data_IF_108894611006
#
_entry.id   IF_108894611006
#
_cell.length_a   1.000
_cell.length_b   1.000
_cell.length_c   1.000
_cell.angle_alpha   90.00
_cell.angle_beta   90.00
_cell.angle_gamma   90.00
#
_symmetry.space_group_name_H-M   'P 1'
#
loop_
_entity.id
_entity.type
_entity.pdbx_description
1 polymer ?
#
# COMPACT_ATOMS: atom_id res chain seq x y z
N UNK A 1 10.88 21.92 -11.17
CA UNK A 1 10.78 21.18 -10.23
C UNK A 1 10.46 19.59 -10.90
N UNK A 2 11.01 19.35 -9.96
CA UNK A 2 10.63 16.87 -10.34
C UNK A 2 9.34 17.06 -10.42
N UNK A 3 8.79 15.73 -11.78
CA UNK A 3 7.02 15.71 -11.84
C UNK A 3 6.90 14.73 -10.45
N UNK A 4 5.89 14.75 -9.78
CA UNK A 4 5.48 13.83 -8.78
C UNK A 4 5.40 12.76 -9.28
N UNK A 5 5.91 11.94 -8.83
CA UNK A 5 5.19 10.23 -9.65
C UNK A 5 4.07 9.68 -8.46
N UNK A 6 3.27 8.79 -9.33
CA UNK A 6 2.20 7.94 -8.19
C UNK A 6 1.80 7.28 -8.65
N UNK A 7 0.77 6.26 -7.80
CA UNK A 7 0.63 4.72 -7.83
C UNK A 7 -1.16 5.27 -6.98
N UNK A 8 -2.03 3.82 -7.09
CA UNK A 8 -2.98 4.22 -6.73
C UNK A 8 -3.47 3.04 -6.44
N UNK A 9 -4.19 2.52 -5.22
CA UNK A 9 -4.70 1.52 -4.57
C UNK A 9 -6.12 1.14 -4.58
N UNK A 10 -6.45 0.07 -5.25
CA UNK A 10 -8.03 -0.17 -5.36
C UNK A 10 -8.42 -1.77 -4.71
N UNK A 11 -9.54 -1.77 -4.90
CA UNK A 11 -10.37 -3.34 -4.05
C UNK A 11 -10.15 -3.79 -5.66
N UNK A 12 -10.31 -5.42 -5.55
CA UNK A 12 -10.26 -6.31 -6.75
C UNK A 12 -11.94 -5.80 -7.84
N UNK A 13 -12.95 -5.62 -6.51
CA UNK A 13 -14.22 -5.55 -7.53
C UNK A 13 -14.20 -4.47 -7.59
N UNK A 14 -13.37 -2.88 -7.38
CA UNK A 14 -13.51 -1.59 -8.18
C UNK A 14 -12.17 -1.55 -9.61
N UNK A 15 -11.58 -2.87 -10.22
CA UNK A 15 -11.30 -2.99 -11.60
C UNK A 15 -12.29 -2.20 -12.58
N UNK A 16 -13.19 -2.17 -12.22
CA UNK A 16 -14.48 -1.21 -13.50
C UNK A 16 -14.06 -0.15 -13.47
N UNK A 17 -13.20 0.92 -12.16
CA UNK A 17 -13.21 2.03 -12.08
C UNK A 17 -11.61 2.81 -12.99
N UNK A 18 -11.02 1.56 -13.43
CA UNK A 18 -9.67 1.74 -14.59
C UNK A 18 -9.76 2.50 -15.71
N UNK A 19 -11.23 2.98 -15.94
CA UNK A 19 -11.29 4.31 -16.85
C UNK A 19 -11.07 5.62 -16.19
N UNK A 20 -11.52 5.66 -15.07
CA UNK A 20 -11.05 7.08 -14.23
C UNK A 20 -9.65 7.27 -13.53
N UNK A 21 -9.01 6.33 -13.73
CA UNK A 21 -7.59 6.28 -13.10
C UNK A 21 -7.04 7.14 -14.42
N UNK A 22 -5.89 8.06 -14.07
CA UNK A 22 -5.35 8.86 -15.12
C UNK A 22 -4.01 8.58 -15.74
N UNK A 23 -3.65 8.64 -17.33
CA UNK A 23 -2.71 7.96 -17.48
C UNK A 23 -1.23 8.04 -17.53
N UNK A 24 -1.18 9.36 -16.35
CA UNK A 24 0.33 9.46 -15.78
C UNK A 24 0.26 8.30 -14.52
N UNK A 25 -0.48 7.88 -13.70
CA UNK A 25 -0.81 6.17 -13.10
C UNK A 25 -0.49 5.18 -13.69
N UNK A 26 1.03 4.85 -13.57
CA UNK A 26 1.17 3.70 -14.24
C UNK A 26 0.99 2.61 -13.55
N UNK A 27 1.06 2.26 -11.94
CA UNK A 27 0.82 1.48 -10.83
C UNK A 27 -0.24 1.63 -10.12
N UNK A 28 -0.70 0.43 -10.43
CA UNK A 28 -2.21 0.25 -10.01
C UNK A 28 -2.13 -1.09 -9.01
N UNK A 29 -1.82 -0.96 -7.24
CA UNK A 29 -2.13 -1.70 -5.98
C UNK A 29 -3.20 -2.38 -6.40
N UNK A 30 -3.55 -3.55 -5.78
CA UNK A 30 -4.79 -4.37 -5.69
C UNK A 30 -4.53 -4.93 -3.99
N UNK A 31 -5.59 -4.41 -3.20
CA UNK A 31 -5.58 -4.73 -2.11
C UNK A 31 -6.33 -6.06 -1.87
N UNK A 32 -5.57 -6.61 -1.39
CA UNK A 32 -6.17 -8.28 -0.51
C UNK A 32 -6.82 -8.38 0.67
N UNK A 33 -7.93 -8.20 0.87
CA UNK A 33 -8.72 -7.83 2.45
C UNK A 33 -9.08 -9.18 2.79
N UNK A 34 -9.44 -9.54 4.11
CA UNK A 34 -9.98 -10.93 4.30
C UNK A 34 -10.92 -11.26 4.36
N UNK A 35 -11.48 -12.60 3.81
CA UNK A 35 -12.32 -12.95 3.13
C UNK A 35 -12.40 -12.84 1.94
N UNK A 36 -12.26 -12.17 0.86
CA UNK A 36 -11.62 -11.87 -0.44
C UNK A 36 -10.79 -13.62 -1.02
N UNK A 37 -11.09 -14.44 -1.73
CA UNK A 37 -10.25 -15.22 -2.68
C UNK A 37 -9.23 -14.55 -3.58
N UNK A 38 -7.88 -15.25 -3.73
CA UNK A 38 -6.67 -14.35 -4.26
C UNK A 38 -7.42 -14.56 -5.88
N UNK A 39 -8.09 -15.60 -6.45
CA UNK A 39 -8.54 -15.76 -7.53
C UNK A 39 -9.06 -14.24 -8.20
N UNK A 40 -9.91 -13.38 -7.29
CA UNK A 40 -10.76 -11.98 -7.88
C UNK A 40 -9.18 -10.85 -7.82
N UNK A 41 -8.42 -11.30 -6.92
CA UNK A 41 -6.92 -10.25 -7.03
C UNK A 41 -6.09 -10.54 -8.13
N UNK A 42 -6.06 -12.12 -9.16
CA UNK A 42 -5.54 -12.21 -9.76
C UNK A 42 -6.28 -11.73 -10.89
N UNK A 43 -7.96 -11.92 -11.22
CA UNK A 43 -8.71 -11.32 -12.26
C UNK A 43 -8.80 -9.91 -12.62
N UNK A 44 -8.50 -9.59 -11.07
CA UNK A 44 -8.45 -7.96 -11.59
C UNK A 44 -6.88 -7.53 -11.93
N UNK A 45 -5.61 -7.94 -11.35
CA UNK A 45 -4.32 -7.74 -12.23
C UNK A 45 -4.14 -8.28 -13.74
N UNK A 46 -5.25 -9.02 -14.57
CA UNK A 46 -5.40 -9.24 -15.65
C UNK A 46 -5.72 -8.21 -16.20
N UNK A 47 -6.99 -7.69 -16.39
CA UNK A 47 -7.77 -6.67 -16.30
C UNK A 47 -6.46 -4.93 -16.55
N UNK A 48 -5.97 -5.15 -15.36
CA UNK A 48 -4.96 -3.62 -15.09
C UNK A 48 -3.80 -3.66 -15.99
N UNK A 49 -3.38 -5.31 -16.38
CA UNK A 49 -2.34 -5.06 -17.37
C UNK A 49 -2.97 -5.48 -18.32
N UNK A 50 -3.77 -5.43 -18.59
CA UNK A 50 -4.57 -5.10 -20.69
C UNK A 50 -4.90 -3.57 -20.59
N UNK A 51 -4.55 -3.02 -19.54
CA UNK A 51 -4.81 -1.63 -19.51
C UNK A 51 -3.98 -0.99 -19.93
N UNK A 52 -2.54 -1.34 -20.11
CA UNK A 52 -1.31 -0.87 -19.75
C UNK A 52 -0.86 0.04 -18.85
N UNK A 53 -1.45 -0.52 -17.96
CA UNK A 53 -0.95 -0.43 -16.26
C UNK A 53 0.14 -1.59 -15.86
N UNK A 54 0.53 -1.21 -14.86
CA UNK A 54 1.25 -2.58 -14.01
C UNK A 54 0.22 -2.78 -12.85
N UNK A 55 0.00 -3.89 -12.75
CA UNK A 55 -0.61 -4.41 -11.76
C UNK A 55 0.54 -4.77 -10.66
N UNK A 56 0.37 -4.41 -9.07
CA UNK A 56 0.70 -4.68 -8.15
C UNK A 56 -0.11 -5.25 -6.90
N UNK A 57 -0.10 -6.77 -6.98
CA UNK A 57 -1.37 -7.60 -5.81
C UNK A 57 -0.65 -7.12 -4.85
N UNK A 58 -1.47 -7.23 -3.52
CA UNK A 58 -1.32 -7.23 -2.34
C UNK A 58 -1.59 -9.21 -2.23
N UNK A 59 -0.23 -9.92 -1.62
CA UNK A 59 -0.31 -11.16 -0.86
C UNK A 59 -0.33 -10.83 0.70
N UNK A 60 -1.25 -11.42 1.59
CA UNK A 60 -1.36 -11.64 3.00
C UNK A 60 -1.15 -12.70 3.32
N UNK A 61 0.05 -12.56 3.77
CA UNK A 61 0.33 -14.23 4.96
C UNK A 61 -0.33 -14.78 5.13
N UNK A 62 -1.01 -14.35 6.61
CA UNK A 62 -1.96 -15.21 7.54
C UNK A 62 -3.12 -15.22 6.68
N UNK A 63 -3.30 -15.26 5.29
CA UNK A 63 -4.60 -16.20 4.65
C UNK A 63 -4.51 -17.02 3.73
N UNK A 64 -3.27 -17.18 3.69
CA UNK A 64 -2.85 -18.39 3.14
C UNK A 64 -2.91 -19.90 4.14
N UNK A 65 -3.54 -20.70 3.10
CA UNK A 65 -3.73 -22.27 4.32
C UNK A 65 -2.68 -22.84 3.86
N UNK A 66 -1.68 -22.73 3.04
CA UNK A 66 -0.15 -23.41 2.88
C UNK A 66 0.20 -23.16 1.56
N UNK A 67 1.19 -23.80 1.47
CA UNK A 67 2.33 -23.60 0.55
C UNK A 67 1.92 -23.98 -1.14
N UNK A 68 0.81 -24.82 -1.18
CA UNK A 68 0.04 -25.38 -2.32
C UNK A 68 -1.12 -24.49 -2.70
N UNK A 69 -1.61 -23.33 -1.91
CA UNK A 69 -1.94 -22.21 -2.54
C UNK A 69 -1.81 -21.10 -2.70
N UNK A 70 -0.71 -21.11 -1.91
CA UNK A 70 0.54 -20.07 -2.38
C UNK A 70 0.92 -20.07 -3.73
N UNK A 71 1.73 -21.59 -4.06
CA UNK A 71 1.90 -22.22 -5.73
C UNK A 71 0.64 -21.43 -6.69
N UNK A 72 -0.78 -22.30 -6.18
CA UNK A 72 -1.76 -21.67 -7.07
C UNK A 72 -1.69 -20.20 -7.25
N UNK A 73 -1.97 -19.70 -6.48
CA UNK A 73 -1.80 -18.05 -6.46
C UNK A 73 -0.64 -17.74 -7.36
N UNK A 74 0.92 -17.90 -7.08
CA UNK A 74 1.71 -17.30 -7.89
C UNK A 74 1.70 -18.15 -9.23
N UNK A 75 1.45 -19.25 -9.53
CA UNK A 75 0.90 -19.74 -10.84
C UNK A 75 0.25 -18.44 -11.46
N UNK A 76 -1.74 -18.20 -10.92
CA UNK A 76 -2.32 -17.35 -11.66
C UNK A 76 -1.39 -15.98 -11.71
N UNK A 77 -0.70 -15.56 -11.27
CA UNK A 77 -0.24 -13.98 -10.97
C UNK A 77 0.60 -14.18 -12.72
N UNK A 78 1.58 -15.45 -12.33
CA UNK A 78 2.75 -15.14 -13.65
C UNK A 78 1.79 -15.38 -14.68
N UNK A 79 0.73 -16.06 -15.42
CA UNK A 79 -0.08 -15.98 -16.24
C UNK A 79 -0.46 -14.77 -16.49
N UNK A 80 -0.62 -14.01 -15.46
CA UNK A 80 -1.38 -12.79 -16.08
C UNK A 80 0.08 -11.42 -16.07
N UNK A 81 1.56 -12.01 -16.35
CA UNK A 81 2.14 -11.27 -16.33
C UNK A 81 2.64 -10.95 -15.17
N UNK A 82 2.40 -10.99 -13.88
CA UNK A 82 3.13 -10.07 -12.67
C UNK A 82 4.10 -10.47 -12.51
N UNK A 83 5.08 -9.37 -12.36
CA UNK A 83 6.35 -9.09 -11.75
C UNK A 83 7.17 -8.75 -10.48
N UNK A 84 5.84 -8.16 -9.80
CA UNK A 84 5.82 -7.60 -8.67
C UNK A 84 5.15 -7.47 -8.14
N UNK A 85 5.14 -7.33 -6.38
CA UNK A 85 3.88 -7.87 -5.53
C UNK A 85 4.38 -7.12 -4.19
N UNK A 86 3.39 -6.75 -3.65
CA UNK A 86 3.41 -5.79 -1.95
C UNK A 86 3.06 -7.19 -0.84
N UNK A 87 3.86 -7.73 -0.15
CA UNK A 87 4.34 -8.40 0.81
C UNK A 87 3.68 -7.95 2.10
N UNK A 88 2.12 -8.09 2.45
CA UNK A 88 1.90 -7.85 3.99
C UNK A 88 1.90 -9.29 4.92
N UNK A 89 2.12 -8.85 6.32
CA UNK A 89 0.99 -9.93 6.63
C UNK A 89 -0.16 -10.30 7.53
N UNK A 90 -1.28 -9.41 6.94
CA UNK A 90 -2.67 -9.59 7.30
C UNK A 90 -2.52 -9.16 8.74
N UNK A 91 -3.90 -8.09 8.89
CA UNK A 91 -4.83 -7.93 10.04
C UNK A 91 -5.95 -9.07 10.69
N UNK A 92 -5.77 -10.22 10.56
CA UNK A 92 -6.41 -11.45 10.87
C UNK A 92 -5.40 -11.97 12.19
N UNK A 93 -6.02 -11.75 13.38
CA UNK A 93 -5.10 -11.97 14.68
C UNK A 93 -4.61 -13.58 15.08
N UNK A 94 -5.31 -14.29 13.64
CA UNK A 94 -4.88 -16.01 13.64
C UNK A 94 -4.59 -16.68 12.35
N UNK A 95 -3.69 -16.94 11.93
CA UNK A 95 -3.60 -17.25 10.61
C UNK A 95 -4.16 -18.48 10.21
N UNK A 96 -4.58 -18.57 8.92
CA UNK A 96 -5.53 -19.03 8.41
C UNK A 96 -4.67 -20.89 7.95
N UNK A 97 -3.00 -20.42 8.22
CA UNK A 97 -2.06 -21.90 8.00
C UNK A 97 -1.15 -21.68 8.49
N UNK A 98 -0.23 -21.65 7.64
CA UNK A 98 1.58 -22.06 8.21
C UNK A 98 1.85 -20.41 8.40
N UNK A 99 1.72 -19.84 7.67
CA UNK A 99 2.21 -18.62 7.45
C UNK A 99 1.86 -17.58 8.35
N UNK A 100 2.85 -17.28 9.68
CA UNK A 100 2.09 -16.17 10.76
C UNK A 100 2.75 -14.73 9.99
N UNK A 101 3.91 -15.05 9.22
CA UNK A 101 4.46 -13.31 8.83
C UNK A 101 5.15 -13.48 7.21
N UNK A 102 5.18 -12.72 6.71
CA UNK A 102 5.72 -12.33 5.65
C UNK A 102 7.13 -12.99 5.09
N UNK A 103 7.75 -13.21 6.28
CA UNK A 103 9.18 -14.11 6.04
C UNK A 103 9.16 -15.75 6.14
N UNK A 104 8.28 -16.18 6.71
CA UNK A 104 7.48 -17.45 6.29
C UNK A 104 7.33 -17.55 4.82
N UNK A 105 6.55 -16.64 4.31
CA UNK A 105 6.04 -17.25 2.76
C UNK A 105 7.66 -17.02 2.01
N UNK A 106 8.78 -15.27 2.41
CA UNK A 106 9.82 -15.76 1.58
C UNK A 106 10.65 -16.85 1.92
N UNK A 107 10.63 -17.64 2.69
CA UNK A 107 11.39 -18.86 3.26
C UNK A 107 11.03 -20.26 2.48
N UNK A 108 9.86 -20.07 1.77
CA UNK A 108 9.76 -21.00 0.28
C UNK A 108 10.20 -20.64 -0.64
N UNK A 109 10.83 -19.63 -1.10
CA UNK A 109 11.78 -19.48 -1.94
C UNK A 109 11.04 -19.49 -3.36
N UNK A 110 9.55 -19.76 -3.45
CA UNK A 110 8.82 -19.66 -4.81
C UNK A 110 8.77 -19.16 -5.37
N UNK A 111 8.71 -17.54 -5.18
CA UNK A 111 8.24 -16.73 -5.67
C UNK A 111 9.53 -16.37 -7.56
N UNK A 112 11.06 -16.58 -7.20
CA UNK A 112 11.52 -17.23 -8.40
C UNK A 112 11.30 -17.97 -9.45
N UNK A 113 10.34 -18.75 -8.65
CA UNK A 113 10.07 -20.28 -9.67
C UNK A 113 8.63 -19.65 -10.72
N UNK A 114 8.36 -18.65 -10.04
CA UNK A 114 6.83 -18.06 -10.73
C UNK A 114 7.35 -16.24 -11.17
N UNK A 115 8.48 -16.44 -11.59
CA UNK A 115 8.53 -14.92 -12.16
C UNK A 115 8.34 -13.43 -11.55
N UNK A 116 8.59 -13.81 -10.08
CA UNK A 116 8.33 -12.78 -9.52
C UNK A 116 9.94 -12.15 -9.41
N UNK A 117 9.95 -10.96 -9.51
CA UNK A 117 11.38 -10.26 -9.85
C UNK A 117 11.55 -9.20 -8.90
N UNK A 118 10.16 -8.51 -8.27
CA UNK A 118 10.98 -7.73 -7.10
C UNK A 118 9.74 -7.63 -6.28
N UNK A 119 9.80 -6.64 -4.94
CA UNK A 119 8.85 -6.90 -3.83
C UNK A 119 8.70 -5.53 -3.65
N UNK A 120 7.33 -5.65 -3.03
CA UNK A 120 7.23 -3.89 -2.10
C UNK A 120 6.80 -4.85 -0.56
N UNK A 121 7.71 -4.13 0.27
CA UNK A 121 7.14 -4.19 1.63
C UNK A 121 6.08 -3.20 2.26
N UNK A 122 5.68 -3.53 3.29
CA UNK A 122 4.65 -2.30 4.41
C UNK A 122 5.97 -1.51 4.65
N UNK A 123 5.37 0.05 4.86
CA UNK A 123 6.00 0.43 5.92
C UNK A 123 5.49 1.13 7.05
N UNK A 124 5.50 1.56 8.29
CA UNK A 124 4.13 1.86 9.14
C UNK A 124 4.41 3.60 9.74
N UNK A 125 4.50 4.45 9.01
CA UNK A 125 5.31 5.58 9.99
C UNK A 125 4.56 6.43 11.00
N UNK A 126 3.18 5.73 11.56
CA UNK A 126 2.54 5.84 12.57
C UNK A 126 2.71 4.89 13.25
N UNK A 127 3.53 3.83 13.39
CA UNK A 127 3.75 2.16 14.15
C UNK A 127 2.37 1.45 13.88
N UNK A 128 2.68 -0.01 13.91
CA UNK A 128 1.39 -0.83 13.56
C UNK A 128 0.82 -0.89 14.74
N UNK A 129 -0.32 -0.75 15.14
CA UNK A 129 -0.85 -1.55 16.92
C UNK A 129 -0.76 -2.74 16.84
N UNK A 130 -0.73 -3.59 15.90
CA UNK A 130 -0.86 -5.51 15.86
C UNK A 130 0.49 -5.86 15.25
N UNK A 131 1.26 -4.99 15.18
CA UNK A 131 2.70 -5.29 15.13
C UNK A 131 3.89 -4.18 15.82
N UNK A 132 3.71 -3.97 17.37
CA UNK A 132 4.46 -3.20 17.91
C UNK A 132 6.26 -3.11 16.87
N UNK A 133 6.79 -4.27 16.69
CA UNK A 133 7.65 -4.46 16.18
C UNK A 133 7.78 -4.30 14.54
N UNK A 134 7.10 -3.59 14.08
CA UNK A 134 6.63 -3.34 12.65
C UNK A 134 8.22 -2.79 11.93
N UNK A 135 8.81 -1.97 12.79
CA UNK A 135 10.21 -1.79 12.28
C UNK A 135 11.16 -2.65 11.56
N UNK A 136 11.56 -3.35 12.66
CA UNK A 136 12.14 -4.73 13.20
C UNK A 136 11.63 -5.69 11.58
N UNK A 137 11.04 -5.70 12.17
CA UNK A 137 10.00 -6.60 10.70
C UNK A 137 10.78 -6.30 9.39
N UNK A 138 10.68 -4.83 8.78
CA UNK A 138 10.65 -4.41 8.09
C UNK A 138 12.32 -4.46 7.31
N UNK A 139 13.04 -4.13 8.65
CA UNK A 139 14.57 -4.21 8.33
C UNK A 139 14.66 -6.00 7.97
N UNK A 140 14.24 -6.77 8.78
CA UNK A 140 14.43 -8.19 8.25
C UNK A 140 13.91 -8.74 7.08
N UNK A 141 12.65 -8.40 6.26
CA UNK A 141 12.25 -8.05 4.33
C UNK A 141 13.39 -7.30 4.03
N UNK A 142 13.67 -6.28 4.20
CA UNK A 142 14.83 -5.80 3.60
C UNK A 142 15.99 -5.92 3.07
N UNK A 143 16.91 -6.43 4.19
CA UNK A 143 18.07 -7.41 4.71
C UNK A 143 17.69 -8.63 3.56
N UNK A 144 16.85 -9.44 3.67
CA UNK A 144 16.15 -10.66 2.86
C UNK A 144 16.49 -10.29 1.29
N UNK A 145 16.07 -9.39 1.16
CA UNK A 145 16.21 -8.84 -0.31
C UNK A 145 17.29 -8.63 -1.32
N UNK A 146 17.82 -7.55 -0.07
CA UNK A 146 19.53 -7.06 -0.22
C UNK A 146 20.43 -8.20 -0.38
N UNK A 147 20.12 -9.60 0.58
CA UNK A 147 21.23 -10.53 0.38
C UNK A 147 21.16 -11.23 -0.98
N UNK A 148 19.79 -11.27 -1.31
CA UNK A 148 19.19 -11.83 -2.53
C UNK A 148 19.88 -11.16 -4.34
N UNK A 149 19.88 -9.64 -3.66
CA UNK A 149 19.66 -9.03 -4.86
C UNK A 149 18.90 -9.15 -5.42
N UNK A 150 17.39 -8.64 -4.66
CA UNK A 150 16.28 -8.73 -5.24
C UNK A 150 15.74 -7.28 -5.01
N UNK A 151 15.58 -6.73 -5.88
CA UNK A 151 15.00 -5.26 -5.97
C UNK A 151 13.68 -5.17 -4.99
N UNK A 152 13.80 -4.39 -3.97
CA UNK A 152 12.34 -3.96 -3.27
C UNK A 152 12.11 -2.60 -2.84
N UNK A 153 10.65 -2.15 -2.60
CA UNK A 153 10.50 -0.95 -2.37
C UNK A 153 9.75 -0.86 -0.55
N UNK A 154 9.64 0.27 -0.46
CA UNK A 154 8.53 0.36 0.80
C UNK A 154 7.60 1.30 -0.02
N UNK A 155 6.18 0.53 0.67
CA UNK A 155 5.19 1.54 0.51
C UNK A 155 4.45 1.57 2.18
N UNK A 156 4.10 2.80 2.40
CA UNK A 156 3.52 2.95 3.59
C UNK A 156 2.08 2.76 3.69
N UNK A 157 1.84 2.57 5.02
CA UNK A 157 0.47 2.95 5.42
C UNK A 157 0.34 4.77 5.27
N UNK A 158 -0.84 4.67 5.01
CA UNK A 158 -1.28 6.40 4.57
C UNK A 158 -1.04 6.95 6.08
N UNK A 159 -1.07 8.03 5.83
CA UNK A 159 -0.93 8.93 7.26
C UNK A 159 -1.33 10.83 7.33
N UNK A 160 -1.95 11.29 8.33
CA UNK A 160 -1.84 12.86 8.31
C UNK A 160 -0.71 13.28 9.37
N UNK A 161 0.25 12.52 10.07
CA UNK A 161 0.91 13.32 10.60
C UNK A 161 2.56 13.37 9.43
N UNK A 162 2.56 14.56 8.84
CA UNK A 162 3.43 14.66 8.61
C UNK A 162 5.06 14.72 9.53
N UNK A 163 4.55 15.47 10.70
CA UNK A 163 5.97 15.27 11.12
C UNK A 163 6.16 14.16 12.02
N UNK A 164 5.33 12.90 11.88
CA UNK A 164 5.68 11.80 12.19
C UNK A 164 6.44 11.04 10.98
N UNK A 165 5.65 11.03 9.73
CA UNK A 165 6.24 10.33 8.55
C UNK A 165 7.65 10.71 8.16
N UNK A 166 7.96 12.31 8.36
CA UNK A 166 9.48 12.83 7.97
C UNK A 166 10.39 12.11 9.08
N UNK A 167 10.31 12.08 10.39
CA UNK A 167 10.98 11.49 11.71
C UNK A 167 11.11 10.33 11.05
N UNK A 168 10.07 9.11 10.42
CA UNK A 168 10.45 8.09 10.67
C UNK A 168 10.97 7.95 9.55
N UNK A 169 11.23 8.49 8.34
CA UNK A 169 11.69 8.32 6.94
C UNK A 169 13.13 8.71 7.36
N UNK A 170 13.36 9.87 8.29
CA UNK A 170 14.71 10.00 8.70
C UNK A 170 15.69 9.07 9.63
N UNK A 171 15.04 8.26 10.81
CA UNK A 171 15.02 7.46 11.20
C UNK A 171 15.91 6.17 9.97
N UNK A 172 14.75 5.79 8.66
CA UNK A 172 15.29 4.55 8.08
C UNK A 172 16.46 4.98 7.42
N UNK A 173 16.60 6.31 6.85
CA UNK A 173 17.47 6.82 6.12
C UNK A 173 18.72 6.60 6.87
N UNK A 174 18.53 7.22 8.52
CA UNK A 174 20.10 6.85 9.57
C UNK A 174 20.44 5.45 9.37
N UNK A 175 19.48 5.06 9.56
CA UNK A 175 19.56 3.19 9.65
C UNK A 175 19.89 2.83 8.40
N UNK A 176 20.08 3.19 7.40
CA UNK A 176 21.46 2.54 5.89
C UNK A 176 20.65 2.28 5.07
N UNK A 177 18.95 2.50 5.16
CA UNK A 177 17.98 1.85 4.42
C UNK A 177 18.05 2.88 3.13
N UNK A 178 18.04 2.25 2.18
CA UNK A 178 17.76 3.27 0.59
C UNK A 178 17.01 2.91 -0.29
N UNK A 179 16.02 1.94 0.18
CA UNK A 179 15.30 1.52 -0.85
C UNK A 179 14.17 2.66 -1.17
N UNK A 180 13.64 3.10 -2.04
CA UNK A 180 12.59 3.89 -2.42
C UNK A 180 11.51 3.52 -1.58
N UNK A 181 10.55 4.90 -1.07
CA UNK A 181 9.81 4.92 -0.38
C UNK A 181 8.65 5.69 -1.05
N UNK A 182 7.78 4.94 -1.20
CA UNK A 182 6.45 5.60 -1.51
C UNK A 182 5.60 5.66 -0.43
N UNK A 183 5.08 6.99 0.18
CA UNK A 183 4.15 7.43 0.87
C UNK A 183 3.03 7.51 0.39
N UNK A 184 2.40 7.17 1.87
CA UNK A 184 0.71 6.24 1.35
C UNK A 184 0.21 7.74 2.14
N UNK A 185 -0.84 8.18 0.79
CA UNK A 185 -1.51 9.71 0.78
C UNK A 185 -3.11 9.27 1.05
N UNK A 186 -4.17 9.14 1.91
CA UNK A 186 -5.62 9.38 1.89
C UNK A 186 -5.93 9.73 0.70
N UNK A 187 -7.15 9.76 -0.38
CA UNK A 187 -7.38 10.60 -0.94
C UNK A 187 -8.50 11.33 -0.74
N UNK A 188 -9.30 12.32 -1.46
CA UNK A 188 -10.40 13.06 -0.78
C UNK A 188 -11.50 12.63 -0.01
N UNK A 189 -11.68 13.04 0.94
CA UNK A 189 -12.91 11.64 1.37
C UNK A 189 -13.18 12.82 2.69
N UNK A 190 -14.45 12.43 2.95
CA UNK A 190 -14.80 13.16 4.26
C UNK A 190 -14.74 12.06 5.76
N UNK A 191 -14.18 13.17 6.66
CA UNK A 191 -13.72 13.03 8.01
C UNK A 191 -14.21 12.28 8.38
N UNK A 192 -15.32 11.46 8.33
CA UNK A 192 -16.06 10.06 8.70
C UNK A 192 -15.28 8.93 8.23
N UNK A 193 -15.05 9.50 6.96
CA UNK A 193 -14.87 7.86 5.94
C UNK A 193 -13.72 7.91 6.01
N UNK A 194 -12.34 8.95 6.92
CA UNK A 194 -11.08 8.77 7.21
C UNK A 194 -11.18 8.33 8.49
N UNK A 195 -12.14 8.40 9.10
CA UNK A 195 -11.94 8.15 11.04
C UNK A 195 -12.49 6.33 11.17
N UNK A 196 -13.66 5.74 9.46
CA UNK A 196 -13.24 4.49 9.29
C UNK A 196 -12.56 3.70 9.39
N UNK A 197 -12.05 4.35 7.84
CA UNK A 197 -10.29 3.90 7.26
C UNK A 197 -9.39 3.41 8.68
N UNK A 198 -9.10 4.60 9.13
CA UNK A 198 -7.89 4.68 10.29
C UNK A 198 -7.80 3.99 11.60
N UNK A 199 -9.76 3.93 12.09
CA UNK A 199 -9.98 2.11 12.42
C UNK A 199 -9.33 1.19 12.09
N UNK A 200 -10.14 0.51 10.86
CA UNK A 200 -9.70 -0.58 9.98
C UNK A 200 -8.43 -0.75 9.90
N UNK A 201 -7.54 0.25 9.61
CA UNK A 201 -5.96 0.15 9.16
C UNK A 201 -5.28 0.28 10.48
N UNK A 202 -6.43 0.43 11.12
CA UNK A 202 -5.25 0.78 13.11
C UNK A 202 -4.26 2.01 12.66
N UNK A 203 -4.85 2.67 12.44
CA UNK A 203 -4.06 4.28 12.27
C UNK A 203 -4.21 5.23 13.07
N UNK A 204 -3.75 4.70 14.69
CA UNK A 204 -4.24 5.47 15.57
C UNK A 204 -3.56 6.94 16.05
N UNK A 205 -2.29 7.18 15.73
CA UNK A 205 -1.65 8.96 15.27
C UNK A 205 -2.84 9.57 14.60
N UNK A 206 -2.81 9.61 13.35
CA UNK A 206 -3.70 9.75 12.46
C UNK A 206 -5.32 10.32 13.15
N UNK A 207 -5.62 8.99 13.80
CA UNK A 207 -6.96 9.72 14.25
C UNK A 207 -7.19 10.64 15.26
N UNK A 208 -5.68 10.52 16.21
CA UNK A 208 -5.64 11.74 17.39
C UNK A 208 -5.65 13.36 17.05
N UNK A 209 -4.54 13.18 15.28
CA UNK A 209 -4.59 14.22 14.85
C UNK A 209 -5.87 14.72 14.55
N UNK A 210 -6.74 14.07 14.14
CA UNK A 210 -7.68 14.16 13.48
C UNK A 210 -9.06 14.80 14.41
N UNK A 211 -8.37 14.24 15.56
CA UNK A 211 -9.26 14.89 17.16
C UNK A 211 -8.90 16.00 17.19
N UNK A 212 -8.07 16.12 17.50
CA UNK A 212 -6.70 17.57 17.86
C UNK A 212 -7.41 18.87 17.24
N UNK A 213 -7.47 18.20 15.91
CA UNK A 213 -7.84 19.88 15.28
C UNK A 213 -9.14 20.29 14.82
N UNK A 214 -9.49 19.98 16.57
CA UNK A 214 -11.00 20.65 17.11
C UNK A 214 -11.86 20.42 15.70
N UNK A 215 -12.22 19.63 15.14
CA UNK A 215 -13.37 19.51 14.05
C UNK A 215 -14.64 19.45 14.85
N UNK A 216 -15.18 21.00 14.70
CA UNK A 216 -16.92 21.18 14.99
C UNK A 216 -17.46 20.22 14.27
N UNK A 217 -18.59 19.22 14.66
CA UNK A 217 -19.74 18.53 14.12
C UNK A 217 -19.75 18.87 12.60
N UNK A 218 -19.85 20.06 12.31
CA UNK A 218 -20.21 20.94 10.84
C UNK A 218 -19.40 20.41 10.10
N UNK A 219 -17.84 20.45 10.28
CA UNK A 219 -16.45 19.86 9.16
C UNK A 219 -16.87 18.53 9.33
N UNK A 220 -17.31 17.32 9.55
CA UNK A 220 -17.50 16.01 9.46
C UNK A 220 -17.76 15.53 7.87
N UNK A 221 -18.86 16.71 7.22
CA UNK A 221 -19.24 16.25 5.86
C UNK A 221 -18.51 17.08 4.94
N UNK A 222 -17.17 17.80 5.21
CA UNK A 222 -16.28 18.46 4.30
C UNK A 222 -15.48 16.99 3.58
N UNK A 223 -15.29 17.54 2.16
CA UNK A 223 -14.41 17.12 1.91
C UNK A 223 -12.61 17.34 2.29
N UNK A 224 -12.03 16.94 2.78
CA UNK A 224 -10.66 17.04 3.37
C UNK A 224 -9.82 16.93 2.03
N UNK A 225 -9.21 17.59 1.53
CA UNK A 225 -8.08 17.25 0.18
C UNK A 225 -6.35 17.39 0.99
N UNK A 226 -5.78 16.53 0.76
CA UNK A 226 -4.27 15.80 1.27
C UNK A 226 -3.49 17.21 0.75
N UNK A 227 -4.14 17.80 0.14
CA UNK A 227 -2.62 19.24 -0.67
C UNK A 227 -2.15 19.37 0.76
N UNK A 228 -2.48 19.87 1.73
CA UNK A 228 -1.24 20.40 2.35
C UNK A 228 -0.59 19.62 3.35
N UNK A 229 -1.16 18.24 3.96
CA UNK A 229 -0.38 17.03 4.20
C UNK A 229 1.05 16.86 3.07
N UNK A 230 0.65 17.06 2.18
CA UNK A 230 1.82 16.24 0.95
C UNK A 230 3.21 17.91 0.79
N UNK A 231 2.45 18.95 0.93
CA UNK A 231 3.38 19.63 0.76
C UNK A 231 4.27 20.33 2.29
N UNK A 232 3.95 19.41 3.25
CA UNK A 232 5.11 19.38 4.80
C UNK A 232 5.71 17.83 4.62
N UNK A 233 5.65 16.97 3.67
CA UNK A 233 6.30 15.41 3.71
C UNK A 233 7.69 16.08 2.49
N UNK A 234 8.61 15.14 2.60
CA UNK A 234 9.95 15.29 2.51
C UNK A 234 10.47 13.45 2.39
N UNK A 235 11.52 13.43 1.45
CA UNK A 235 12.27 12.12 1.84
C UNK A 235 11.80 11.20 1.37
N UNK A 236 10.75 11.55 0.45
CA UNK A 236 9.97 10.23 -0.25
C UNK A 236 10.26 9.83 -1.75
N UNK A 237 9.93 9.19 -2.30
CA UNK A 237 10.54 8.73 -4.02
C UNK A 237 8.83 8.35 -4.54
N UNK A 238 8.12 8.43 -4.03
CA UNK A 238 6.63 8.39 -5.09
C UNK A 238 6.05 8.72 -4.01
N UNK A 239 4.63 9.62 -4.14
CA UNK A 239 2.81 9.05 -3.07
C UNK A 239 2.47 8.02 -3.46
N UNK A 240 2.10 6.95 -2.72
CA UNK A 240 0.74 6.18 -3.22
C UNK A 240 -0.67 6.36 -2.59
N UNK A 241 -1.57 6.55 -3.45
CA UNK A 241 -3.05 6.94 -3.33
C UNK A 241 -4.35 6.03 -2.77
N UNK A 242 -4.62 6.38 -1.60
CA UNK A 242 -5.74 5.59 -1.14
C UNK A 242 -6.96 5.99 -1.44
N UNK A 243 -7.69 5.64 -2.07
CA UNK A 243 -9.41 6.94 -3.07
C UNK A 243 -9.99 6.17 -2.17
N UNK A 244 -10.11 6.53 -0.51
CA UNK A 244 -11.36 6.19 0.46
C UNK A 244 -12.16 7.12 0.13
N UNK A 245 -12.44 8.21 -0.68
CA UNK A 245 -13.71 8.81 -1.12
C UNK A 245 -14.42 8.27 -2.60
N UNK A 246 -13.86 6.87 -3.02
CA UNK A 246 -13.81 6.52 -4.28
C UNK A 246 -12.50 7.06 -5.35
N UNK A 247 -12.98 5.67 -6.19
CA UNK A 247 -11.78 6.17 -7.46
C UNK A 247 -11.88 7.62 -8.62
N UNK A 248 -12.95 7.49 -8.76
CA UNK A 248 -13.53 8.71 -9.78
C UNK A 248 -12.86 9.92 -8.89
N UNK A 249 -13.40 9.96 -7.32
CA UNK A 249 -13.31 11.56 -6.67
C UNK A 249 -12.01 11.57 -7.11
N UNK A 250 -10.90 10.65 -6.27
CA UNK A 250 -9.40 10.78 -6.22
C UNK A 250 -8.88 10.89 -7.42
N UNK A 251 -9.53 10.13 -8.39
CA UNK A 251 -8.69 10.67 -9.89
C UNK A 251 -9.29 12.28 -10.26
N UNK A 252 -10.03 12.77 -10.19
CA UNK A 252 -10.85 14.13 -10.46
C UNK A 252 -9.55 15.09 -9.79
N UNK A 253 -9.69 15.36 -8.19
CA UNK A 253 -8.27 15.81 -7.53
C UNK A 253 -6.76 15.51 -8.16
N UNK A 254 -6.43 14.36 -8.33
CA UNK A 254 -5.26 14.26 -9.26
C UNK A 254 -4.68 15.00 -10.08
N UNK A 255 -5.58 14.83 -11.40
CA UNK A 255 -6.10 15.61 -12.30
C UNK A 255 -5.35 17.38 -12.25
N UNK A 256 -6.26 17.25 -10.95
CA UNK A 256 -6.36 18.89 -9.94
C UNK A 256 -4.82 19.15 -10.08
N UNK A 257 -4.49 18.40 -8.85
CA UNK A 257 -3.81 18.74 -8.30
C UNK A 257 -1.85 18.93 -9.39
N UNK A 258 -2.11 17.67 -10.34
CA UNK A 258 -0.64 17.88 -11.21
C UNK A 258 -0.61 19.08 -12.25
N UNK A 259 -1.68 19.45 -12.36
CA UNK A 259 -1.72 20.50 -13.21
C UNK A 259 -1.19 22.02 -12.47
N UNK A 260 -1.38 22.24 -10.64
CA UNK A 260 -0.75 22.78 -10.02
C UNK A 260 0.72 22.79 -9.60
N UNK A 261 1.07 21.59 -9.94
CA UNK A 261 2.36 21.20 -9.25
C UNK A 261 3.25 20.37 -10.50
#
# INVERSE_FOLDING_TARGET
MKKTIWSIEILPQNVSDLSFIPDFIKEVYITMIPGTGFNDTILAAKKIQASAKQAVPHLTARTFTGVEELRTCLSGLQTSGIERILLIGGGVPKPAGIFSSVMDMLKTELFAEYGIKSFDFAGHPEGNPDDPDSDYHLFEKLRWAEKRKIPSRIVTQWSFDAEKTNKWIDSLRKNGVQNPIHLGIPGPSTLNTLLRFAKVCGVKASTQVLRKQGFKISKLLFVNKPDKIISELRGYDQLHLYPFGGVAKSSKWLNEWQKKF
#
